data_IF_266491731205
#
_entry.id   IF_266491731205
#
_cell.length_a   1.000
_cell.length_b   1.000
_cell.length_c   1.000
_cell.angle_alpha   90.00
_cell.angle_beta   90.00
_cell.angle_gamma   90.00
#
_symmetry.space_group_name_H-M   'P 1'
#
loop_
_entity.id
_entity.type
_entity.pdbx_description
1 polymer ?
#
# COMPACT_ATOMS: atom_id res chain seq x y z
N UNK A 1 30.18 33.30 -0.40
CA UNK A 1 31.24 33.64 -0.47
C UNK A 1 32.03 33.28 0.50
N UNK A 2 31.86 33.27 1.81
CA UNK A 2 32.33 32.94 3.00
C UNK A 2 32.04 31.44 3.26
N UNK A 3 31.12 30.77 3.11
CA UNK A 3 29.86 29.31 3.26
C UNK A 3 31.01 28.83 2.10
N UNK A 4 31.94 29.30 0.68
CA UNK A 4 32.10 28.16 0.13
C UNK A 4 33.56 28.63 0.00
N UNK A 5 34.30 29.45 1.37
CA UNK A 5 35.82 29.34 0.76
C UNK A 5 36.14 30.40 0.11
N UNK A 6 35.75 31.14 -0.33
CA UNK A 6 35.76 32.35 -1.04
C UNK A 6 36.88 33.68 -0.37
N UNK A 7 36.11 33.65 0.70
CA UNK A 7 36.28 34.79 2.11
C UNK A 7 36.60 33.74 2.75
N UNK A 8 37.58 34.25 3.81
CA UNK A 8 37.08 33.35 5.90
C UNK A 8 36.23 34.40 6.76
N UNK A 9 35.48 33.39 7.27
CA UNK A 9 34.54 34.26 8.21
C UNK A 9 34.74 35.60 8.88
N UNK A 10 36.50 35.51 8.89
CA UNK A 10 37.01 37.10 9.59
C UNK A 10 37.30 38.09 8.71
N UNK A 11 37.04 37.85 7.49
CA UNK A 11 37.25 38.92 6.57
C UNK A 11 35.98 39.18 6.08
N UNK A 12 34.31 38.06 6.24
CA UNK A 12 33.45 38.67 6.02
C UNK A 12 32.97 40.00 7.34
N UNK A 13 33.60 39.58 8.01
CA UNK A 13 33.50 40.01 9.75
C UNK A 13 33.92 41.38 9.85
N UNK A 14 35.40 41.56 9.36
CA UNK A 14 35.86 42.51 9.17
C UNK A 14 34.82 43.92 7.83
N UNK A 15 34.51 43.11 6.81
CA UNK A 15 34.20 43.74 5.76
C UNK A 15 32.44 44.24 6.45
N UNK A 16 31.79 43.62 6.87
CA UNK A 16 30.31 43.85 7.50
C UNK A 16 30.81 45.08 8.83
N UNK A 17 31.90 45.18 9.54
CA UNK A 17 32.69 46.53 10.45
C UNK A 17 32.34 47.20 9.81
N UNK A 18 33.51 47.37 8.67
CA UNK A 18 33.56 48.57 7.74
C UNK A 18 32.17 49.38 6.90
N UNK A 19 31.39 48.50 6.98
CA UNK A 19 29.92 49.09 6.93
C UNK A 19 29.10 49.74 7.89
N UNK A 20 29.79 49.60 9.23
CA UNK A 20 29.11 49.88 10.52
C UNK A 20 28.09 49.27 11.17
N UNK A 21 28.21 47.63 10.96
CA UNK A 21 27.61 46.64 11.78
C UNK A 21 28.08 46.49 12.81
N UNK A 22 26.90 46.27 13.76
CA UNK A 22 27.59 45.72 15.18
C UNK A 22 28.05 44.74 15.04
N UNK A 23 28.37 44.02 15.97
CA UNK A 23 28.84 42.33 16.37
C UNK A 23 27.50 41.96 16.11
N UNK A 24 26.56 42.10 16.75
CA UNK A 24 25.52 41.11 16.82
C UNK A 24 24.70 41.27 16.03
N UNK A 25 24.31 42.43 14.73
CA UNK A 25 24.11 42.65 13.38
C UNK A 25 25.04 41.67 12.29
N UNK A 26 25.96 41.38 12.76
CA UNK A 26 26.49 40.56 11.91
C UNK A 26 26.44 39.03 11.93
N UNK A 27 26.27 38.30 13.25
CA UNK A 27 25.61 37.36 13.80
C UNK A 27 24.03 37.13 13.06
N UNK A 28 23.00 38.27 13.11
CA UNK A 28 22.15 37.94 12.49
C UNK A 28 22.10 37.82 11.14
N UNK A 29 22.90 38.87 10.28
CA UNK A 29 23.08 38.47 8.98
C UNK A 29 23.79 37.17 8.56
N UNK A 30 24.68 36.11 9.58
CA UNK A 30 24.75 35.39 9.09
C UNK A 30 23.87 34.52 9.50
N UNK A 31 23.04 34.73 10.84
CA UNK A 31 22.21 33.49 10.85
C UNK A 31 20.99 33.67 9.94
N UNK A 32 20.64 34.51 9.24
CA UNK A 32 19.44 34.78 8.24
C UNK A 32 19.65 34.34 7.13
N UNK A 33 21.55 34.03 6.62
CA UNK A 33 21.97 33.83 5.74
C UNK A 33 21.68 32.00 5.42
N UNK A 34 21.54 31.92 6.70
CA UNK A 34 21.25 30.09 7.00
C UNK A 34 19.95 29.68 5.53
N UNK A 35 19.47 28.47 5.12
CA UNK A 35 18.88 28.33 4.82
C UNK A 35 17.65 27.38 6.25
N UNK A 36 16.45 28.14 5.63
CA UNK A 36 15.59 27.23 6.51
C UNK A 36 14.27 26.51 5.95
N UNK A 37 13.69 25.26 6.18
CA UNK A 37 12.80 25.01 5.57
C UNK A 37 11.40 25.91 5.03
N UNK A 38 11.07 25.30 4.35
CA UNK A 38 9.55 25.93 3.77
C UNK A 38 8.93 25.48 4.15
N UNK A 39 7.12 25.89 4.96
CA UNK A 39 6.27 25.28 5.11
C UNK A 39 5.78 23.93 4.54
N UNK A 40 5.84 23.79 3.10
CA UNK A 40 5.81 22.68 2.48
C UNK A 40 7.05 21.78 3.09
N UNK A 41 8.07 21.94 3.04
CA UNK A 41 9.16 20.81 3.38
C UNK A 41 9.17 20.27 4.96
N UNK A 42 8.39 21.32 6.09
CA UNK A 42 8.20 20.77 6.94
C UNK A 42 6.96 20.02 7.04
N UNK A 43 6.05 20.14 6.30
CA UNK A 43 4.83 19.25 6.09
C UNK A 43 6.01 17.61 5.71
N UNK A 44 6.32 17.63 4.79
CA UNK A 44 7.24 16.60 4.06
C UNK A 44 8.07 16.12 5.86
N UNK A 45 8.74 16.86 5.78
CA UNK A 45 9.18 16.11 6.98
C UNK A 45 8.08 15.66 8.64
N UNK A 46 7.23 16.01 8.79
CA UNK A 46 6.32 15.32 9.49
C UNK A 46 5.39 14.06 8.98
N UNK A 47 5.19 14.11 7.37
CA UNK A 47 4.21 12.56 7.20
C UNK A 47 5.41 11.89 6.60
N UNK A 48 6.65 12.12 6.40
CA UNK A 48 7.88 11.00 6.35
C UNK A 48 8.61 10.67 7.59
N UNK A 49 8.00 11.24 8.65
CA UNK A 49 8.53 10.60 9.86
C UNK A 49 9.83 11.12 10.41
N UNK A 50 10.08 12.46 9.34
CA UNK A 50 11.26 12.45 10.11
C UNK A 50 11.83 13.30 11.86
N UNK A 51 10.93 13.33 12.10
CA UNK A 51 10.21 13.68 13.69
C UNK A 51 10.24 12.36 14.52
N UNK A 52 10.26 11.53 13.76
CA UNK A 52 10.02 10.21 14.79
C UNK A 52 11.11 8.98 15.02
N UNK A 53 12.14 9.57 15.40
CA UNK A 53 13.28 8.33 15.98
C UNK A 53 13.38 7.29 16.03
N UNK A 54 12.20 6.69 16.45
CA UNK A 54 12.16 5.14 16.12
C UNK A 54 11.83 4.51 14.78
N UNK A 55 11.02 5.80 14.11
CA UNK A 55 10.93 5.71 12.50
C UNK A 55 11.84 5.68 11.71
N UNK A 56 12.85 6.71 11.99
CA UNK A 56 13.91 7.20 11.15
C UNK A 56 14.80 6.20 11.50
N UNK A 57 14.85 5.27 12.62
CA UNK A 57 15.83 4.58 13.00
C UNK A 57 15.45 2.85 12.64
N UNK A 58 13.85 2.79 12.30
CA UNK A 58 13.31 1.37 11.78
C UNK A 58 13.68 1.56 10.04
N UNK A 59 13.46 2.54 9.33
CA UNK A 59 13.64 3.10 8.38
C UNK A 59 15.22 3.12 7.52
N UNK A 60 15.90 3.18 8.67
CA UNK A 60 17.71 3.74 7.93
C UNK A 60 17.52 4.79 7.28
N UNK A 61 16.33 6.28 7.45
CA UNK A 61 16.44 6.97 6.85
C UNK A 61 17.80 8.36 6.61
N UNK A 62 18.52 8.12 7.52
CA UNK A 62 19.67 8.57 7.74
C UNK A 62 20.84 7.77 7.39
N UNK A 63 20.55 6.43 6.40
CA UNK A 63 21.90 5.65 5.94
C UNK A 63 22.01 6.05 4.54
N UNK A 64 23.48 6.10 4.29
CA UNK A 64 23.91 6.57 3.37
C UNK A 64 24.19 8.00 3.12
N UNK A 65 23.76 9.20 3.98
CA UNK A 65 24.11 9.90 3.84
C UNK A 65 26.12 10.65 3.68
N UNK A 66 26.27 10.56 2.47
CA UNK A 66 27.74 11.49 2.08
C UNK A 66 28.22 12.27 2.65
N UNK A 67 29.40 12.38 3.42
CA UNK A 67 29.58 13.69 3.97
C UNK A 67 30.48 14.69 2.86
N UNK A 68 30.08 14.09 1.49
CA UNK A 68 30.33 15.39 0.71
C UNK A 68 29.03 15.91 0.17
N UNK A 69 27.72 14.94 0.82
CA UNK A 69 26.33 15.96 0.61
C UNK A 69 26.06 16.70 1.43
N UNK A 70 26.68 16.92 2.74
CA UNK A 70 26.67 17.60 4.38
C UNK A 70 27.91 19.05 3.93
N UNK A 71 28.79 18.51 2.97
CA UNK A 71 29.69 19.81 2.61
C UNK A 71 29.06 20.84 1.91
N UNK A 72 28.25 20.03 0.57
CA UNK A 72 28.32 20.83 0.00
C UNK A 72 26.94 21.58 0.22
N UNK A 73 25.72 21.01 1.08
CA UNK A 73 24.86 21.53 1.73
C UNK A 73 25.23 23.07 2.39
N UNK A 74 26.72 22.48 3.24
CA UNK A 74 26.53 23.80 3.97
C UNK A 74 26.99 25.30 2.82
N UNK A 75 27.97 24.69 1.97
CA UNK A 75 28.20 25.98 0.94
C UNK A 75 26.66 26.38 0.36
N UNK A 76 25.78 25.88 0.26
CA UNK A 76 24.60 26.23 -0.24
C UNK A 76 23.75 27.18 0.96
N UNK A 77 24.22 26.98 1.95
CA UNK A 77 24.02 27.57 2.84
C UNK A 77 22.91 27.06 4.03
N UNK A 78 22.60 25.56 3.69
CA UNK A 78 22.46 24.53 4.35
C UNK A 78 22.87 24.07 5.91
N UNK A 79 21.85 24.42 6.68
CA UNK A 79 22.99 23.90 8.34
C UNK A 79 22.67 22.01 7.84
N UNK A 80 23.58 21.53 8.75
CA UNK A 80 23.83 20.38 8.82
C UNK A 80 21.97 19.42 9.01
N UNK A 81 21.87 19.97 10.65
CA UNK A 81 20.50 19.07 11.06
C UNK A 81 19.52 19.86 9.27
N UNK A 82 18.93 20.32 9.02
CA UNK A 82 18.56 20.80 8.24
C UNK A 82 18.60 19.98 6.54
N UNK A 83 19.93 19.56 6.38
CA UNK A 83 20.30 18.72 5.43
C UNK A 83 20.03 17.31 5.64
N UNK A 84 20.48 16.96 6.95
CA UNK A 84 20.02 15.62 7.49
C UNK A 84 18.24 15.45 7.37
N UNK A 85 17.67 16.24 7.55
CA UNK A 85 15.91 16.38 7.69
C UNK A 85 15.74 15.95 5.69
N UNK A 86 15.93 17.02 5.00
CA UNK A 86 16.05 16.82 3.73
C UNK A 86 16.11 15.32 2.95
N UNK A 87 17.34 15.00 3.83
CA UNK A 87 17.93 13.31 3.30
C UNK A 87 16.68 12.58 3.72
N UNK A 88 16.40 12.81 5.15
CA UNK A 88 15.59 11.24 5.70
C UNK A 88 14.12 11.56 5.01
N UNK A 89 13.75 12.57 4.60
CA UNK A 89 12.35 12.94 3.74
C UNK A 89 12.60 12.29 2.34
N UNK A 90 13.45 12.26 1.55
CA UNK A 90 13.70 11.97 0.29
C UNK A 90 13.63 10.64 -0.83
N UNK A 91 13.75 9.93 0.45
CA UNK A 91 13.50 8.78 0.21
C UNK A 91 12.48 8.16 -1.15
N UNK A 92 12.09 7.19 -1.71
CA UNK A 92 10.99 6.53 -2.57
C UNK A 92 10.64 5.37 -1.98
N UNK A 93 9.34 5.20 -0.94
CA UNK A 93 8.71 4.08 -0.35
C UNK A 93 8.62 3.29 -1.12
N UNK A 94 7.82 2.25 -0.86
CA UNK A 94 7.67 1.29 -1.87
C UNK A 94 5.63 1.72 -1.63
N UNK A 95 5.05 1.25 -2.96
CA UNK A 95 3.63 1.61 -2.88
C UNK A 95 2.89 1.11 -2.28
N UNK A 96 1.82 1.38 -1.68
CA UNK A 96 0.32 0.46 -0.98
C UNK A 96 0.13 -0.69 -1.77
N UNK A 97 0.41 -1.17 -2.92
CA UNK A 97 0.12 -2.35 -3.47
C UNK A 97 0.95 -3.33 -3.04
N UNK A 98 2.47 -3.25 -2.88
CA UNK A 98 3.55 -3.51 -2.57
C UNK A 98 3.40 -3.79 -1.26
N UNK A 99 2.83 -3.06 -0.62
CA UNK A 99 2.89 -2.76 0.95
C UNK A 99 1.92 -4.39 1.44
N UNK A 100 0.54 -4.51 0.50
CA UNK A 100 -0.21 -5.43 0.33
C UNK A 100 0.24 -6.61 0.02
N UNK A 101 1.23 -6.87 -1.02
CA UNK A 101 1.62 -8.48 -0.93
C UNK A 101 2.64 -8.15 -0.06
N UNK A 102 3.35 -7.70 0.38
CA UNK A 102 4.15 -8.15 1.72
C UNK A 102 3.26 -8.73 2.50
N UNK A 103 2.28 -7.96 3.29
CA UNK A 103 1.15 -8.42 3.74
C UNK A 103 0.77 -9.84 3.47
N UNK A 104 0.38 -10.43 2.47
CA UNK A 104 -0.32 -11.37 2.28
C UNK A 104 0.26 -12.40 1.99
N UNK A 105 1.79 -12.07 2.01
CA UNK A 105 2.77 -13.00 2.19
C UNK A 105 3.59 -13.23 3.22
N UNK A 106 2.93 -12.90 4.29
CA UNK A 106 3.45 -12.99 5.74
C UNK A 106 5.11 -12.04 5.77
N UNK A 107 5.80 -11.23 4.69
CA UNK A 107 6.55 -10.46 4.87
C UNK A 107 6.68 -9.39 5.98
N UNK A 108 5.27 -8.79 5.91
CA UNK A 108 5.46 -8.01 6.82
C UNK A 108 3.99 -7.64 7.69
N UNK A 109 4.02 -7.44 9.05
CA UNK A 109 3.07 -7.70 10.00
C UNK A 109 1.97 -6.11 9.42
N UNK A 110 0.47 -6.38 9.78
CA UNK A 110 -0.46 -5.43 9.94
C UNK A 110 0.51 -3.91 10.37
N UNK A 111 0.12 -4.02 11.75
CA UNK A 111 1.57 -2.69 11.79
C UNK A 111 2.14 -2.23 10.80
N UNK A 112 3.50 -2.79 10.68
CA UNK A 112 4.30 -2.80 9.50
C UNK A 112 3.71 -2.45 8.12
N UNK A 113 2.66 -2.83 7.54
CA UNK A 113 1.67 -2.28 6.65
C UNK A 113 1.16 -0.38 6.92
N UNK A 114 0.41 -0.67 8.27
CA UNK A 114 -0.07 0.70 8.59
C UNK A 114 1.23 1.99 8.53
N UNK A 115 1.91 1.41 8.98
CA UNK A 115 3.63 2.72 9.36
C UNK A 115 3.53 2.51 8.06
N UNK A 116 3.76 2.04 6.86
CA UNK A 116 3.91 2.20 5.29
C UNK A 116 3.28 3.05 4.95
N UNK A 117 1.72 2.81 5.12
CA UNK A 117 0.60 3.92 5.06
C UNK A 117 0.87 5.36 5.28
N UNK A 118 1.13 5.23 6.57
CA UNK A 118 1.16 6.76 7.35
C UNK A 118 2.45 7.00 6.79
N UNK A 119 3.69 6.70 6.24
CA UNK A 119 4.41 7.78 5.42
C UNK A 119 4.56 7.63 4.04
N UNK A 120 3.32 7.10 3.48
CA UNK A 120 2.91 7.31 2.31
C UNK A 120 1.93 8.77 2.22
N UNK A 121 1.85 8.86 3.39
CA UNK A 121 0.85 10.47 3.28
C UNK A 121 -1.07 10.05 3.07
N UNK A 122 -0.99 8.60 3.16
CA UNK A 122 -2.67 8.43 2.88
C UNK A 122 -3.20 8.51 4.43
N UNK A 123 -4.54 9.05 4.07
CA UNK A 123 -5.06 10.47 4.92
C UNK A 123 -5.53 8.77 5.89
N UNK A 124 -5.61 9.09 7.62
CA UNK A 124 -5.99 7.90 8.30
C UNK A 124 -7.36 7.42 8.14
N UNK A 125 -8.69 8.19 7.62
CA UNK A 125 -10.06 7.35 7.35
C UNK A 125 -9.80 6.58 6.15
N UNK A 126 -8.29 6.48 5.00
CA UNK A 126 -9.17 5.52 4.04
C UNK A 126 -7.86 4.40 4.39
N UNK A 127 -6.98 4.23 5.57
CA UNK A 127 -6.07 2.80 5.97
C UNK A 127 -6.55 1.63 5.59
N UNK A 128 -7.15 1.74 6.69
CA UNK A 128 -8.49 0.73 6.86
C UNK A 128 -9.04 -0.22 5.87
N UNK A 129 -9.92 0.90 4.90
CA UNK A 129 -10.49 0.49 4.23
C UNK A 129 -9.67 -0.46 3.15
N UNK A 130 -8.60 0.51 2.77
CA UNK A 130 -7.78 -0.16 1.95
C UNK A 130 -6.77 -1.09 2.36
N UNK A 131 -6.70 -1.84 3.20
CA UNK A 131 -6.20 -2.91 3.66
C UNK A 131 -7.35 -4.22 3.51
N UNK A 132 -8.94 -3.82 3.56
CA UNK A 132 -9.74 -4.34 3.49
C UNK A 132 -10.04 -4.53 2.37
N UNK A 133 -9.53 -3.76 1.59
CA UNK A 133 -10.08 -3.65 -0.22
C UNK A 133 -8.53 -5.15 -0.37
N UNK A 134 -7.64 -4.78 -0.01
CA UNK A 134 -6.53 -5.73 -0.36
C UNK A 134 -6.36 -7.38 -0.50
N UNK A 135 -7.71 -7.87 -0.08
CA UNK A 135 -8.07 -9.03 0.44
C UNK A 135 -8.63 -9.26 -0.75
N UNK A 136 -8.64 -10.76 -1.59
CA UNK A 136 -9.21 -11.11 -2.11
C UNK A 136 -10.48 -11.81 -1.85
N UNK A 137 -11.60 -11.39 -2.60
CA UNK A 137 -12.80 -12.26 -2.43
C UNK A 137 -12.87 -13.62 -2.76
N UNK A 138 -13.57 -14.35 -2.42
CA UNK A 138 -14.13 -15.90 -2.78
C UNK A 138 -14.04 -15.84 -4.03
N UNK A 139 -13.78 -16.77 -5.02
CA UNK A 139 -13.80 -17.07 -6.48
C UNK A 139 -15.25 -17.69 -6.59
N UNK A 140 -16.05 -17.70 -8.07
CA UNK A 140 -17.61 -17.88 -8.10
C UNK A 140 -16.88 -19.15 -8.37
N UNK A 141 -16.13 -19.88 -8.61
CA UNK A 141 -15.73 -21.47 -7.90
C UNK A 141 -16.11 -22.31 -6.94
N UNK A 142 -15.41 -21.49 -6.30
CA UNK A 142 -15.09 -21.36 -4.80
C UNK A 142 -16.38 -21.43 -3.99
N UNK A 143 -16.88 -20.29 -4.47
CA UNK A 143 -18.90 -20.14 -3.75
C UNK A 143 -19.52 -21.22 -4.25
N UNK A 144 -19.49 -21.82 -5.52
CA UNK A 144 -20.47 -22.81 -5.85
C UNK A 144 -20.05 -24.19 -5.12
N UNK A 145 -18.71 -24.58 -4.76
CA UNK A 145 -18.28 -25.91 -4.69
C UNK A 145 -18.31 -25.60 -3.09
N UNK A 146 -18.52 -24.91 -2.52
CA UNK A 146 -18.64 -24.47 -0.82
C UNK A 146 -19.94 -24.52 -0.63
N UNK A 147 -20.70 -23.71 -1.27
CA UNK A 147 -22.48 -24.02 -1.06
C UNK A 147 -22.44 -25.32 -1.57
N UNK A 148 -22.06 -26.32 -2.05
CA UNK A 148 -21.97 -27.71 -2.52
C UNK A 148 -21.91 -28.64 -1.74
N UNK A 149 -20.90 -28.48 -0.67
CA UNK A 149 -20.79 -28.80 0.52
C UNK A 149 -21.01 -28.59 1.58
N UNK A 150 -22.03 -27.09 1.90
CA UNK A 150 -22.44 -26.99 3.31
C UNK A 150 -21.44 -26.13 3.91
N UNK A 151 -20.41 -25.38 2.97
CA UNK A 151 -19.59 -24.63 3.78
C UNK A 151 -20.07 -22.97 3.55
N UNK A 152 -21.07 -22.61 2.74
CA UNK A 152 -21.68 -21.69 2.50
C UNK A 152 -23.31 -21.93 2.11
N UNK A 153 -24.07 -21.05 3.30
CA UNK A 153 -25.16 -21.04 3.26
C UNK A 153 -25.84 -20.23 1.87
N UNK A 154 -27.11 -19.80 1.53
CA UNK A 154 -27.58 -19.24 0.39
C UNK A 154 -27.08 -17.46 1.00
N UNK A 155 -27.40 -17.34 1.90
CA UNK A 155 -26.81 -15.92 2.36
C UNK A 155 -25.25 -15.44 2.29
N UNK A 156 -24.10 -16.33 2.57
CA UNK A 156 -22.73 -16.33 2.29
C UNK A 156 -22.69 -16.40 0.53
N UNK A 157 -23.57 -17.56 -0.36
CA UNK A 157 -23.33 -17.17 -1.82
C UNK A 157 -23.51 -15.32 -2.30
N UNK A 158 -24.85 -14.76 -1.55
CA UNK A 158 -24.83 -14.25 -2.25
C UNK A 158 -24.28 -12.83 -1.94
N UNK A 159 -23.63 -12.52 -0.62
CA UNK A 159 -23.09 -11.76 -0.49
C UNK A 159 -21.25 -12.19 -0.80
N UNK A 160 -20.55 -13.24 -1.50
CA UNK A 160 -19.95 -13.36 -1.82
C UNK A 160 -19.62 -13.07 -2.99
N UNK A 161 -20.98 -12.80 -4.12
CA UNK A 161 -20.86 -12.56 -5.18
C UNK A 161 -20.80 -10.80 -5.28
N UNK A 162 -21.93 -10.20 -4.20
CA UNK A 162 -20.87 -8.81 -3.67
C UNK A 162 -19.90 -8.22 -3.85
N UNK A 163 -19.04 -9.33 -2.69
CA UNK A 163 -17.91 -9.02 -2.57
C UNK A 163 -17.08 -8.99 -3.89
N UNK A 164 -17.36 -9.94 -5.07
CA UNK A 164 -16.55 -9.75 -6.33
C UNK A 164 -17.35 -8.93 -6.96
N UNK A 165 -17.75 -8.04 -6.26
CA UNK A 165 -18.65 -6.81 -7.55
C UNK A 165 -19.73 -6.67 -8.67
N UNK A 166 -20.57 -8.03 -7.86
CA UNK A 166 -21.47 -8.20 -8.99
C UNK A 166 -22.72 -7.13 -8.46
N UNK A 167 -23.66 -6.50 -9.25
CA UNK A 167 -24.90 -6.22 -8.50
C UNK A 167 -26.17 -6.56 -7.80
N UNK A 168 -26.78 -5.97 -7.10
CA UNK A 168 -27.60 -6.68 -6.15
C UNK A 168 -28.30 -8.04 -6.58
N UNK A 169 -28.90 -7.79 -8.04
CA UNK A 169 -29.64 -8.34 -8.77
C UNK A 169 -28.76 -9.25 -9.61
N UNK A 170 -27.47 -9.46 -9.85
CA UNK A 170 -26.90 -9.80 -10.53
C UNK A 170 -26.14 -11.46 -9.56
N UNK A 171 -26.20 -10.57 -8.41
CA UNK A 171 -25.55 -11.46 -7.29
C UNK A 171 -26.96 -12.26 -6.60
N UNK A 172 -27.99 -11.80 -6.87
CA UNK A 172 -29.91 -12.82 -6.73
C UNK A 172 -29.88 -14.40 -7.64
N UNK A 173 -29.38 -13.50 -8.71
CA UNK A 173 -29.43 -14.15 -10.52
C UNK A 173 -28.03 -15.25 -9.87
N UNK A 174 -27.26 -15.33 -9.43
CA UNK A 174 -25.65 -15.62 -9.52
C UNK A 174 -26.17 -16.77 -8.14
N UNK A 175 -26.53 -16.66 -6.85
CA UNK A 175 -27.27 -17.16 -6.17
C UNK A 175 -28.52 -18.53 -6.55
N UNK A 176 -29.57 -18.01 -7.37
CA UNK A 176 -30.46 -19.29 -7.86
C UNK A 176 -29.74 -19.78 -8.66
N UNK A 177 -28.80 -19.38 -9.65
CA UNK A 177 -27.96 -20.38 -10.80
C UNK A 177 -26.86 -21.41 -9.81
N UNK A 178 -26.52 -20.56 -8.62
CA UNK A 178 -25.89 -21.79 -8.00
C UNK A 178 -26.64 -23.10 -7.47
N UNK A 179 -27.93 -22.10 -6.67
CA UNK A 179 -28.55 -23.68 -6.30
C UNK A 179 -28.65 -24.14 -7.11
N UNK A 180 -29.22 -24.22 -8.87
CA UNK A 180 -30.21 -25.09 -9.36
C UNK A 180 -28.92 -25.96 -9.79
N UNK A 181 -27.24 -24.92 -10.23
CA UNK A 181 -26.46 -25.88 -10.60
C UNK A 181 -25.98 -26.87 -9.31
N UNK A 182 -26.05 -26.54 -8.00
CA UNK A 182 -25.53 -27.59 -7.13
C UNK A 182 -26.71 -28.42 -6.99
N UNK A 183 -28.07 -28.91 -7.10
CA UNK A 183 -29.24 -29.54 -7.30
C UNK A 183 -28.93 -30.43 -8.37
N UNK A 184 -28.38 -29.97 -9.99
CA UNK A 184 -28.24 -30.66 -10.87
C UNK A 184 -27.10 -32.02 -10.77
N UNK A 185 -26.18 -31.82 -10.36
CA UNK A 185 -24.99 -32.12 -9.52
C UNK A 185 -24.66 -33.07 -8.99
N UNK A 186 -26.25 -33.06 -7.97
CA UNK A 186 -26.31 -34.08 -6.85
C UNK A 186 -26.66 -35.19 -7.32
N UNK A 187 -27.29 -35.46 -8.47
CA UNK A 187 -27.84 -36.61 -9.15
C UNK A 187 -26.40 -37.86 -9.93
N UNK A 188 -25.19 -37.14 -9.69
CA UNK A 188 -23.36 -37.92 -10.32
C UNK A 188 -24.14 -37.89 -11.63
N UNK A 189 -25.24 -38.35 -12.38
CA UNK A 189 -25.12 -38.83 -13.49
C UNK A 189 -25.39 -37.88 -14.97
N UNK A 190 -24.01 -37.17 -15.45
CA UNK A 190 -23.96 -36.35 -16.28
C UNK A 190 -24.65 -37.57 -17.42
N UNK A 191 -25.22 -36.19 -18.21
CA UNK A 191 -25.80 -36.79 -19.97
C UNK A 191 -24.79 -37.77 -20.46
N UNK A 192 -23.67 -37.00 -20.61
CA UNK A 192 -22.45 -38.00 -21.29
C UNK A 192 -22.08 -39.75 -20.25
N UNK A 193 -22.29 -39.80 -19.16
CA UNK A 193 -22.19 -41.29 -18.05
C UNK A 193 -23.32 -41.56 -18.16
N UNK A 194 -24.43 -41.47 -18.72
CA UNK A 194 -25.59 -42.02 -19.11
C UNK A 194 -25.66 -42.63 -20.29
N UNK A 195 -25.29 -42.00 -21.38
CA UNK A 195 -24.77 -42.28 -22.87
C UNK A 195 -23.61 -43.48 -22.84
N UNK A 196 -22.65 -43.06 -21.67
CA UNK A 196 -21.80 -44.47 -21.69
C UNK A 196 -22.35 -45.04 -20.83
N UNK A 197 -22.94 -45.45 -20.05
CA UNK A 197 -23.16 -46.79 -19.34
C UNK A 197 -24.17 -47.91 -20.46
N UNK A 198 -25.38 -46.80 -21.00
CA UNK A 198 -26.11 -47.03 -21.92
C UNK A 198 -25.31 -48.50 -23.33
N UNK A 199 -24.02 -47.31 -23.68
CA UNK A 199 -23.38 -48.53 -24.46
C UNK A 199 -22.28 -49.26 -24.44
N UNK A 200 -22.14 -49.21 -22.97
CA UNK A 200 -21.34 -50.48 -22.37
C UNK A 200 -22.51 -51.32 -21.76
N UNK A 201 -23.79 -51.58 -21.98
CA UNK A 201 -24.82 -52.39 -21.41
C UNK A 201 -25.42 -52.23 -20.24
N UNK A 202 -24.42 -51.53 -19.42
CA UNK A 202 -24.90 -51.01 -17.60
C UNK A 202 -26.28 -50.83 -17.54
N UNK A 203 -27.41 -50.28 -18.65
CA UNK A 203 -28.54 -49.86 -18.36
C UNK A 203 -29.15 -50.31 -19.95
N UNK A 204 -30.45 -50.06 -19.81
CA UNK A 204 -31.41 -50.33 -21.24
C UNK A 204 -31.70 -49.01 -21.57
N UNK A 205 -32.08 -49.12 -23.05
CA UNK A 205 -32.65 -47.94 -23.88
C UNK A 205 -33.76 -47.31 -23.23
N UNK A 206 -34.81 -47.79 -22.21
CA UNK A 206 -36.58 -47.72 -21.26
C UNK A 206 -35.43 -46.93 -20.62
N UNK A 207 -34.51 -47.12 -19.81
CA UNK A 207 -33.70 -46.71 -18.67
C UNK A 207 -33.33 -45.29 -18.94
N UNK A 208 -32.68 -45.35 -20.36
CA UNK A 208 -31.83 -44.28 -20.85
C UNK A 208 -32.86 -42.98 -21.50
N UNK A 209 -34.10 -43.62 -21.79
CA UNK A 209 -35.00 -42.48 -22.29
C UNK A 209 -35.88 -41.92 -20.77
N UNK A 210 -35.97 -42.62 -19.74
CA UNK A 210 -36.70 -42.08 -18.78
C UNK A 210 -35.61 -41.04 -18.06
N UNK A 211 -34.50 -41.36 -18.64
CA UNK A 211 -33.32 -40.37 -17.62
C UNK A 211 -33.47 -38.96 -18.44
N UNK A 212 -33.91 -38.95 -19.92
CA UNK A 212 -33.65 -37.69 -20.44
C UNK A 212 -34.95 -36.83 -20.30
N UNK A 213 -36.34 -37.54 -20.42
CA UNK A 213 -37.61 -37.09 -19.97
C UNK A 213 -38.20 -36.06 -18.62
N UNK A 214 -36.94 -36.53 -18.02
CA UNK A 214 -37.13 -36.39 -16.21
C UNK A 214 -35.81 -34.58 -16.67
#
# INVERSE_FOLDING_TARGET
LWRRGEITAKELEAFLLKQRFSLPAIEHIKKASEFFPSPQDLISFAVREVYSPDIVEKFGQMEGIPDKYLEEAFKAGLPEDQAKNLWAAHWLLPGANQGFEMLHRDIIDEPTLEMLLTALDIMPFWREMLIKLSYNPLTRVDVRRMHAMGVLEDEGVYDSYRAAGYSPDNAELMLDFTKRYNADEGTGLTRASVQKAYKIGLITEEQLRTFFES
#
